data_IF_431948991896
#
_entry.id   IF_431948991896
#
_cell.length_a   1.000
_cell.length_b   1.000
_cell.length_c   1.000
_cell.angle_alpha   90.00
_cell.angle_beta   90.00
_cell.angle_gamma   90.00
#
_symmetry.space_group_name_H-M   'P 1'
#
loop_
_entity.id
_entity.type
_entity.pdbx_description
1 polymer ?
#
# COMPACT_ATOMS: atom_id res chain seq x y z
N UNK A 1 -4.25 -25.68 -21.97
CA UNK A 1 -5.68 -26.40 -21.01
C UNK A 1 -6.47 -25.59 -20.09
N UNK A 2 -7.50 -25.30 -20.34
CA UNK A 2 -8.18 -24.18 -19.99
C UNK A 2 -8.99 -24.70 -18.36
N UNK A 3 -8.77 -24.06 -17.13
CA UNK A 3 -9.70 -23.89 -16.28
C UNK A 3 -9.24 -23.03 -15.46
N UNK A 4 -10.23 -22.11 -14.70
CA UNK A 4 -11.98 -22.15 -14.90
C UNK A 4 -12.05 -20.40 -14.57
N UNK A 5 -12.82 -20.24 -15.10
CA UNK A 5 -13.64 -18.41 -14.42
C UNK A 5 -14.54 -18.86 -13.53
N UNK A 6 -15.09 -18.67 -12.10
CA UNK A 6 -15.89 -18.89 -11.41
C UNK A 6 -16.95 -17.50 -10.79
N UNK A 7 -17.46 -17.19 -11.72
CA UNK A 7 -18.89 -16.18 -11.72
C UNK A 7 -18.98 -16.77 -10.22
N UNK A 8 -19.59 -15.70 -9.45
CA UNK A 8 -20.30 -15.55 -8.42
C UNK A 8 -21.89 -15.17 -8.92
N UNK A 9 -22.75 -16.13 -8.32
CA UNK A 9 -24.04 -16.19 -8.23
C UNK A 9 -24.69 -15.65 -7.56
N UNK A 10 -25.48 -14.90 -7.01
CA UNK A 10 -26.23 -14.52 -5.94
C UNK A 10 -27.78 -14.82 -5.90
N UNK A 11 -27.66 -15.59 -5.20
CA UNK A 11 -29.14 -16.04 -4.12
C UNK A 11 -30.04 -15.08 -3.55
N UNK A 12 -30.76 -14.48 -3.71
CA UNK A 12 -31.78 -13.46 -2.79
C UNK A 12 -32.51 -14.48 -2.31
N UNK A 13 -32.59 -14.28 -0.83
CA UNK A 13 -33.21 -15.20 -0.24
C UNK A 13 -33.95 -13.88 0.70
N UNK A 14 -34.88 -13.11 1.28
CA UNK A 14 -35.79 -12.26 1.93
C UNK A 14 -36.42 -13.04 2.78
N UNK A 15 -36.59 -12.72 3.99
CA UNK A 15 -37.39 -12.62 5.08
C UNK A 15 -36.31 -12.85 6.31
N UNK A 16 -37.00 -11.82 7.45
CA UNK A 16 -36.73 -12.11 9.14
C UNK A 16 -35.82 -11.11 9.68
N UNK A 17 -37.02 -10.14 10.06
CA UNK A 17 -36.52 -9.01 11.05
C UNK A 17 -35.67 -9.57 12.49
N UNK A 18 -34.43 -9.30 12.89
CA UNK A 18 -33.78 -10.20 14.07
C UNK A 18 -33.01 -8.94 14.14
N UNK A 19 -33.01 -8.23 15.35
CA UNK A 19 -32.26 -6.95 15.57
C UNK A 19 -31.06 -8.25 16.50
N UNK A 20 -29.53 -8.32 16.00
CA UNK A 20 -28.62 -9.09 17.15
C UNK A 20 -28.09 -7.56 17.74
N UNK A 21 -29.36 -7.79 18.76
CA UNK A 21 -28.72 -6.58 20.21
C UNK A 21 -26.86 -7.52 20.55
N UNK A 22 -26.07 -6.83 20.82
CA UNK A 22 -25.10 -6.99 21.79
C UNK A 22 -25.50 -7.70 22.93
N UNK A 23 -24.79 -9.17 22.82
CA UNK A 23 -25.03 -9.99 24.10
C UNK A 23 -24.60 -9.32 25.19
N UNK A 24 -25.11 -9.36 26.43
CA UNK A 24 -24.32 -8.83 27.66
C UNK A 24 -25.00 -9.99 28.44
N UNK A 25 -23.05 -10.86 28.57
CA UNK A 25 -23.60 -12.09 29.89
C UNK A 25 -22.38 -11.98 30.92
N UNK A 26 -22.46 -11.62 31.96
CA UNK A 26 -21.88 -11.12 32.77
C UNK A 26 -21.12 -12.47 33.16
N UNK A 27 -19.87 -12.06 33.35
CA UNK A 27 -18.72 -13.47 33.93
C UNK A 27 -17.70 -12.47 34.12
N UNK A 28 -17.29 -12.43 35.63
CA UNK A 28 -16.34 -11.98 36.08
C UNK A 28 -15.12 -12.10 35.59
N UNK A 29 -14.75 -12.05 34.67
CA UNK A 29 -13.23 -12.23 34.51
C UNK A 29 -12.60 -10.71 34.57
N UNK A 30 -11.31 -10.60 35.49
CA UNK A 30 -11.04 -9.33 35.31
C UNK A 30 -10.23 -9.12 34.23
N UNK A 31 -10.58 -7.61 34.15
CA UNK A 31 -9.64 -7.20 33.14
C UNK A 31 -8.18 -7.99 32.70
N UNK A 32 -8.13 -8.35 31.32
CA UNK A 32 -6.61 -8.56 30.83
C UNK A 32 -5.99 -7.05 31.23
N UNK A 33 -4.65 -7.87 32.21
CA UNK A 33 -3.64 -6.54 32.74
C UNK A 33 -3.19 -5.56 31.56
N UNK A 34 -4.49 -4.01 32.14
CA UNK A 34 -3.80 -2.70 31.45
C UNK A 34 -2.79 -2.60 31.56
N UNK A 35 -1.81 -3.30 30.42
CA UNK A 35 -0.62 -2.93 30.36
C UNK A 35 0.17 -3.40 28.76
N UNK A 36 -0.83 -2.17 27.95
CA UNK A 36 -0.06 -2.59 26.71
C UNK A 36 1.50 -2.23 26.56
N UNK A 37 2.29 -3.17 26.68
CA UNK A 37 4.04 -2.98 26.64
C UNK A 37 4.53 -1.88 25.56
N UNK A 38 3.85 -1.68 24.50
CA UNK A 38 4.13 -0.35 23.26
C UNK A 38 4.16 0.80 24.28
N UNK A 39 5.52 0.94 24.63
CA UNK A 39 6.10 2.07 25.48
C UNK A 39 5.25 3.44 25.70
N UNK A 40 5.82 4.31 25.55
CA UNK A 40 5.16 5.77 25.58
C UNK A 40 5.00 5.95 23.54
N UNK A 41 4.06 6.70 23.50
CA UNK A 41 3.50 7.19 22.21
C UNK A 41 4.42 7.89 22.30
N UNK A 42 4.81 8.28 20.32
CA UNK A 42 6.15 9.11 20.02
C UNK A 42 5.32 9.68 18.69
N UNK A 43 5.61 11.04 19.01
CA UNK A 43 4.92 12.04 17.91
C UNK A 43 5.48 11.53 16.27
N UNK A 44 4.69 10.88 15.61
CA UNK A 44 5.40 10.53 13.95
C UNK A 44 4.78 11.23 12.74
N UNK A 45 5.47 12.43 12.41
CA UNK A 45 4.49 13.69 11.60
C UNK A 45 3.91 12.43 10.23
N UNK A 46 2.89 12.84 9.87
CA UNK A 46 2.38 12.67 8.89
C UNK A 46 1.22 11.22 9.18
N UNK A 47 2.02 10.49 10.19
CA UNK A 47 1.34 9.09 10.22
C UNK A 47 0.31 9.05 11.45
N UNK A 48 -0.73 8.46 11.50
CA UNK A 48 -1.69 8.28 12.20
C UNK A 48 -2.42 10.28 12.35
N UNK A 49 -2.63 10.09 13.58
CA UNK A 49 -3.69 12.02 14.10
C UNK A 49 -2.39 12.75 13.70
N UNK A 50 -1.14 12.79 13.65
CA UNK A 50 -0.02 13.66 13.93
C UNK A 50 0.02 14.32 12.43
N UNK A 51 0.48 15.29 12.73
CA UNK A 51 0.77 16.52 11.45
C UNK A 51 1.65 16.52 11.04
N UNK A 52 1.73 16.75 9.52
CA UNK A 52 3.62 16.83 9.52
C UNK A 52 3.69 15.90 8.23
N UNK A 53 4.76 16.09 7.81
CA UNK A 53 5.37 15.22 6.61
C UNK A 53 6.06 13.97 7.21
N UNK A 54 6.19 13.03 6.88
CA UNK A 54 6.74 11.65 6.89
C UNK A 54 8.03 11.97 7.08
N UNK A 55 8.98 11.40 8.14
CA UNK A 55 10.22 11.55 8.13
C UNK A 55 11.38 9.75 7.47
N UNK A 56 12.30 10.02 6.96
CA UNK A 56 13.64 9.37 6.17
C UNK A 56 14.33 9.97 5.11
N UNK A 57 14.40 8.75 4.55
CA UNK A 57 15.38 8.69 3.31
C UNK A 57 14.55 9.09 1.87
N UNK A 58 14.94 9.61 1.29
CA UNK A 58 14.32 10.06 -0.32
C UNK A 58 14.38 8.91 -0.97
N UNK A 59 13.51 8.85 -1.70
CA UNK A 59 13.83 7.63 -3.00
C UNK A 59 14.74 8.47 -4.17
N UNK A 60 15.46 7.11 -4.41
CA UNK A 60 16.34 7.67 -5.49
C UNK A 60 15.64 6.64 -6.81
N UNK A 61 15.30 7.63 -7.63
CA UNK A 61 15.16 6.45 -9.14
C UNK A 61 16.30 6.29 -9.81
N UNK A 62 16.94 5.19 -10.46
CA UNK A 62 17.78 4.96 -11.47
C UNK A 62 17.70 5.93 -12.01
N UNK A 63 19.31 5.89 -13.26
CA UNK A 63 19.24 7.30 -13.80
C UNK A 63 18.88 6.99 -15.25
N UNK A 64 18.11 7.98 -15.58
CA UNK A 64 17.09 8.15 -16.87
C UNK A 64 15.58 7.37 -16.70
N UNK A 65 15.55 7.34 -15.26
CA UNK A 65 13.88 6.93 -15.09
C UNK A 65 13.63 8.00 -14.36
N UNK A 66 11.86 8.39 -14.54
CA UNK A 66 11.61 9.15 -13.78
C UNK A 66 9.96 9.20 -13.37
N UNK A 67 9.30 9.81 -12.76
CA UNK A 67 7.48 9.74 -12.61
C UNK A 67 7.02 11.21 -13.57
N UNK A 68 6.54 9.96 -14.38
CA UNK A 68 5.73 10.33 -15.92
C UNK A 68 3.89 10.79 -15.13
N UNK A 69 4.05 12.49 -14.36
CA UNK A 69 3.14 12.98 -14.27
C UNK A 69 2.36 12.70 -12.53
N UNK A 70 1.40 12.93 -12.33
CA UNK A 70 0.80 12.55 -10.94
C UNK A 70 0.51 11.29 -10.28
N UNK A 71 0.96 10.38 -9.79
CA UNK A 71 0.03 9.54 -8.54
C UNK A 71 -0.76 9.47 -8.40
N UNK A 72 -1.56 8.70 -8.94
CA UNK A 72 -3.60 8.53 -8.56
C UNK A 72 -3.85 7.41 -7.61
N UNK A 73 -4.54 7.48 -6.65
CA UNK A 73 -5.40 6.57 -6.78
C UNK A 73 -5.84 4.95 -7.24
N UNK A 74 -6.11 3.78 -7.13
CA UNK A 74 -6.60 2.61 -8.05
C UNK A 74 -7.92 3.43 -8.53
N UNK A 75 -9.11 2.75 -8.88
CA UNK A 75 -10.57 2.97 -9.16
C UNK A 75 -11.00 1.83 -8.33
N UNK A 76 -11.80 2.82 -7.84
CA UNK A 76 -12.63 2.59 -6.00
C UNK A 76 -13.33 1.30 -6.52
N UNK A 77 -14.04 0.97 -7.23
CA UNK A 77 -14.88 -0.23 -7.93
C UNK A 77 -14.45 -1.20 -8.16
N UNK A 78 -13.47 -1.35 -9.50
CA UNK A 78 -12.59 -2.21 -9.55
C UNK A 78 -11.23 -2.58 -8.30
N UNK A 79 -11.07 -1.26 -7.64
CA UNK A 79 -9.51 -1.79 -7.18
C UNK A 79 -8.63 -1.65 -8.45
N UNK A 80 -8.52 -1.37 -9.39
CA UNK A 80 -7.58 -1.56 -10.06
C UNK A 80 -6.84 -0.07 -10.80
N UNK A 81 -5.75 -0.20 -11.39
CA UNK A 81 -5.49 0.81 -12.12
C UNK A 81 -5.50 0.83 -13.90
N UNK A 82 -5.69 2.11 -13.99
CA UNK A 82 -5.90 2.25 -15.63
C UNK A 82 -4.96 2.01 -16.34
N UNK A 83 -4.91 1.19 -17.01
CA UNK A 83 -3.65 0.97 -17.78
C UNK A 83 -2.62 0.66 -17.77
N UNK A 84 -2.74 -0.56 -16.18
CA UNK A 84 -1.73 -1.03 -15.53
C UNK A 84 -0.84 -2.01 -16.85
N UNK A 85 0.52 -1.63 -16.33
CA UNK A 85 1.56 -2.22 -17.43
C UNK A 85 1.89 -3.80 -16.86
N UNK A 86 1.87 -3.58 -15.63
CA UNK A 86 2.19 -4.83 -14.80
C UNK A 86 1.51 -5.27 -13.50
N UNK A 87 1.20 -6.16 -13.07
CA UNK A 87 0.09 -7.29 -11.87
C UNK A 87 0.41 -5.72 -10.94
N UNK A 88 -0.16 -6.28 -10.32
CA UNK A 88 -0.45 -5.37 -8.66
C UNK A 88 1.58 -5.99 -8.25
N UNK A 89 1.90 -5.18 -6.97
CA UNK A 89 3.10 -5.11 -6.42
C UNK A 89 2.52 -4.13 -4.74
N UNK A 90 2.88 -5.66 -3.73
CA UNK A 90 2.54 -5.39 -2.43
C UNK A 90 1.29 -6.37 -2.19
N UNK A 91 1.46 -6.42 -0.96
CA UNK A 91 0.14 -7.18 0.12
C UNK A 91 -1.26 -6.24 0.31
N UNK A 92 -0.84 -5.01 -0.05
CA UNK A 92 -1.87 -4.44 1.10
C UNK A 92 -2.61 -3.71 0.29
N UNK A 93 -4.53 -3.59 1.05
CA UNK A 93 -5.16 -4.15 0.58
C UNK A 93 -5.93 -2.43 0.44
N UNK A 94 -6.00 -1.20 0.89
CA UNK A 94 -6.45 -0.03 1.35
C UNK A 94 -5.98 1.64 0.52
N UNK A 95 -4.34 0.93 0.58
CA UNK A 95 -3.98 2.25 -0.44
C UNK A 95 -3.22 1.49 -1.46
N UNK A 96 -4.31 1.47 -3.01
CA UNK A 96 -3.95 1.71 -4.00
C UNK A 96 -3.16 2.06 -4.64
N UNK A 97 -1.49 2.97 -5.06
CA UNK A 97 -1.64 4.28 -6.08
C UNK A 97 -0.53 3.73 -7.14
N UNK A 98 -1.02 4.22 -8.29
CA UNK A 98 -0.66 4.22 -9.70
C UNK A 98 0.24 4.46 -9.75
N UNK A 99 1.56 4.20 -10.33
CA UNK A 99 2.99 4.82 -10.35
C UNK A 99 3.34 4.79 -11.59
N UNK A 100 3.12 6.24 -12.08
CA UNK A 100 3.20 6.32 -13.71
C UNK A 100 5.23 6.10 -13.86
N UNK A 101 6.23 5.40 -14.52
CA UNK A 101 6.84 5.94 -14.63
C UNK A 101 7.81 5.95 -16.23
N UNK A 102 8.59 6.56 -16.61
CA UNK A 102 9.21 7.18 -17.47
C UNK A 102 10.18 6.45 -17.63
N UNK A 103 11.07 5.83 -18.60
CA UNK A 103 12.59 5.39 -19.14
C UNK A 103 12.95 5.71 -20.31
N UNK A 104 13.93 6.79 -19.95
CA UNK A 104 14.75 7.45 -21.13
C UNK A 104 16.07 7.03 -21.93
N UNK A 105 16.46 5.39 -21.42
CA UNK A 105 17.62 5.09 -21.43
C UNK A 105 17.89 4.47 -22.79
N UNK A 106 16.57 4.36 -23.67
CA UNK A 106 17.18 3.07 -24.49
C UNK A 106 16.94 1.64 -24.33
N UNK A 107 16.80 1.53 -23.08
CA UNK A 107 16.94 -0.43 -22.77
C UNK A 107 16.44 -0.42 -21.83
N UNK A 108 16.09 -1.73 -21.58
CA UNK A 108 14.97 -1.70 -19.74
C UNK A 108 16.21 -1.75 -18.70
N UNK A 109 15.48 -1.22 -17.99
CA UNK A 109 16.07 -0.52 -16.64
C UNK A 109 15.43 -1.12 -15.32
N UNK A 110 16.16 -1.90 -14.55
CA UNK A 110 15.52 -2.01 -13.41
C UNK A 110 15.08 -1.31 -12.59
N UNK A 111 14.24 -1.01 -11.47
CA UNK A 111 13.61 -0.31 -10.77
C UNK A 111 13.41 -0.95 -9.60
N UNK A 112 13.96 -0.69 -8.59
CA UNK A 112 13.26 -0.95 -6.90
C UNK A 112 12.44 0.52 -6.08
N UNK A 113 11.54 -0.51 -5.51
CA UNK A 113 10.99 0.15 -4.65
C UNK A 113 11.21 -0.58 -3.08
N UNK A 114 11.76 -0.30 -2.35
CA UNK A 114 12.37 -0.72 -1.07
C UNK A 114 11.39 -1.11 -0.37
N UNK A 115 11.39 -2.04 0.71
CA UNK A 115 10.50 -1.94 2.37
C UNK A 115 10.33 -0.63 3.07
N UNK A 116 9.40 0.03 3.32
CA UNK A 116 9.34 1.31 3.96
C UNK A 116 9.11 2.04 3.05
N UNK A 117 9.11 2.13 2.04
CA UNK A 117 8.71 2.99 1.07
C UNK A 117 7.35 3.83 1.06
N UNK A 118 6.81 4.92 1.56
CA UNK A 118 6.03 5.86 1.74
C UNK A 118 5.05 6.64 1.34
N UNK A 119 4.16 6.29 0.40
CA UNK A 119 3.68 7.22 -0.06
C UNK A 119 2.53 8.60 0.61
N UNK A 120 2.38 9.72 -0.10
CA UNK A 120 1.99 10.48 0.48
C UNK A 120 0.68 11.34 -0.21
N UNK A 121 -0.77 10.97 0.79
CA UNK A 121 -1.98 11.73 0.20
C UNK A 121 -1.66 12.85 -0.10
N UNK A 122 -2.27 13.89 -1.56
CA UNK A 122 -1.87 15.24 -1.70
C UNK A 122 -2.90 15.75 -1.78
N UNK A 123 -4.30 15.37 -2.33
CA UNK A 123 -5.43 15.74 -2.71
C UNK A 123 -6.02 16.68 -1.48
N UNK A 124 -6.94 17.51 -1.28
CA UNK A 124 -7.68 18.12 -0.62
C UNK A 124 -8.63 17.10 0.33
N UNK A 125 -8.58 17.20 1.56
CA UNK A 125 -9.09 15.91 2.06
C UNK A 125 -8.42 14.80 3.27
N UNK A 126 -9.17 13.58 3.19
CA UNK A 126 -8.72 13.19 4.55
C UNK A 126 -7.94 11.64 4.15
N UNK A 127 -7.21 11.49 2.86
CA UNK A 127 -6.84 10.37 2.23
C UNK A 127 -5.55 9.96 3.00
N UNK A 128 -5.15 8.65 2.90
CA UNK A 128 -4.77 7.92 4.21
C UNK A 128 -3.35 8.10 3.36
N UNK A 129 -2.17 8.16 4.18
CA UNK A 129 -0.40 7.45 3.33
C UNK A 129 -0.39 6.51 3.41
N UNK A 130 -0.06 5.63 3.08
CA UNK A 130 0.44 4.26 2.58
C UNK A 130 2.19 3.90 2.65
N UNK A 131 1.76 2.66 3.01
CA UNK A 131 3.57 2.08 3.56
C UNK A 131 3.60 0.79 2.74
N UNK A 132 4.49 0.71 1.46
CA UNK A 132 4.78 -0.45 1.10
C UNK A 132 5.70 -1.42 1.95
N UNK A 133 5.59 -2.78 2.27
CA UNK A 133 5.72 -3.51 3.21
C UNK A 133 7.32 -4.29 2.21
N UNK A 134 6.37 -4.70 1.13
CA UNK A 134 7.45 -5.83 0.29
C UNK A 134 8.59 -4.22 -0.30
N UNK A 135 9.69 -5.71 -0.49
CA UNK A 135 10.66 -5.50 -1.53
C UNK A 135 10.32 -5.47 -2.93
N UNK A 136 9.97 -4.44 -3.85
CA UNK A 136 9.11 -4.38 -5.25
C UNK A 136 10.45 -4.57 -6.16
N UNK A 137 10.65 -4.92 -6.99
CA UNK A 137 12.00 -4.68 -8.37
C UNK A 137 11.03 -5.22 -9.57
N UNK A 138 11.18 -3.95 -10.64
CA UNK A 138 10.55 -4.22 -11.54
C UNK A 138 11.35 -4.34 -12.76
N UNK A 139 11.44 -4.22 -13.54
CA UNK A 139 12.30 -4.18 -15.17
C UNK A 139 11.40 -3.40 -15.86
N UNK A 140 11.61 -1.76 -15.88
CA UNK A 140 10.89 -0.79 -16.49
C UNK A 140 11.43 -1.16 -18.17
N UNK A 141 10.51 -1.43 -19.18
CA UNK A 141 10.87 -1.32 -20.55
C UNK A 141 10.92 0.02 -20.89
N UNK A 142 11.93 1.46 -22.41
CA UNK A 142 11.72 2.30 -22.72
C UNK A 142 10.29 2.67 -22.87
N UNK A 143 10.43 3.43 -22.69
CA UNK A 143 8.94 4.82 -23.11
C UNK A 143 8.74 5.85 -23.53
N UNK A 144 7.65 5.80 -25.01
CA UNK A 144 7.55 7.05 -25.40
C UNK A 144 7.07 8.35 -24.74
N UNK A 145 7.49 9.53 -24.93
CA UNK A 145 8.48 9.68 -26.16
C UNK A 145 9.86 9.53 -25.24
N UNK A 146 10.67 8.31 -26.61
CA UNK A 146 11.61 8.51 -25.71
C UNK A 146 12.73 7.20 -26.28
N UNK A 147 14.27 7.56 -26.81
CA UNK A 147 15.09 6.73 -27.29
C UNK A 147 14.12 4.95 -26.91
N UNK A 148 14.16 4.26 -27.94
CA UNK A 148 13.60 2.69 -27.70
C UNK A 148 11.92 2.88 -27.16
N UNK A 149 11.49 3.80 -27.24
CA UNK A 149 10.45 3.64 -26.91
C UNK A 149 9.18 3.05 -28.24
N UNK A 150 8.48 2.29 -27.78
CA UNK A 150 6.95 1.84 -28.63
C UNK A 150 5.86 2.09 -28.38
N UNK A 151 5.10 2.30 -29.07
CA UNK A 151 3.64 2.11 -29.26
C UNK A 151 3.17 1.30 -28.05
N UNK A 152 1.87 0.98 -28.30
CA UNK A 152 0.90 0.45 -27.90
C UNK A 152 1.04 -0.88 -28.57
N UNK A 153 1.32 -0.84 -29.34
CA UNK A 153 1.30 -1.68 -30.88
C UNK A 153 2.25 -2.23 -31.23
N UNK A 154 3.92 -2.00 -30.16
CA UNK A 154 5.02 -2.13 -30.06
C UNK A 154 5.61 -1.56 -31.69
N UNK A 155 4.71 -0.85 -32.38
CA UNK A 155 5.57 0.16 -33.19
C UNK A 155 6.43 1.37 -32.75
N UNK A 156 7.89 1.20 -33.36
CA UNK A 156 8.82 2.48 -32.44
C UNK A 156 8.23 3.62 -33.10
N UNK A 157 7.45 4.16 -32.52
CA UNK A 157 6.88 5.94 -32.81
C UNK A 157 7.54 6.56 -32.93
N UNK A 158 8.57 6.72 -32.19
CA UNK A 158 9.72 7.97 -32.08
C UNK A 158 9.06 9.08 -31.25
N UNK A 159 8.37 8.54 -30.26
CA UNK A 159 7.60 9.69 -29.63
C UNK A 159 6.97 10.63 -29.55
N UNK A 160 5.44 9.97 -30.59
CA UNK A 160 4.27 11.11 -30.86
C UNK A 160 3.34 10.69 -29.42
N UNK A 161 2.99 9.96 -28.96
CA UNK A 161 2.77 9.04 -27.74
C UNK A 161 2.96 8.97 -26.28
N UNK A 162 2.41 9.93 -25.69
CA UNK A 162 3.57 10.14 -24.37
C UNK A 162 2.48 8.72 -23.27
N UNK A 163 3.16 7.28 -23.56
CA UNK A 163 2.66 6.54 -22.68
C UNK A 163 3.31 6.22 -21.34
N UNK A 164 2.82 6.51 -19.93
CA UNK A 164 3.60 5.83 -18.63
C UNK A 164 3.71 4.52 -18.24
N UNK A 165 5.10 3.43 -17.74
CA UNK A 165 4.91 2.38 -17.65
C UNK A 165 4.07 2.43 -16.17
N UNK A 166 3.16 2.29 -16.21
CA UNK A 166 1.52 2.09 -15.20
C UNK A 166 1.90 0.94 -13.70
N UNK A 167 2.57 0.98 -12.74
CA UNK A 167 3.37 0.12 -11.66
C UNK A 167 2.34 0.50 -10.50
N UNK A 168 1.07 -0.62 -10.26
CA UNK A 168 -0.46 -0.74 -9.23
C UNK A 168 0.66 -0.98 -8.24
N UNK A 169 0.76 -0.04 -6.91
CA UNK A 169 1.63 -0.32 -5.48
C UNK A 169 0.60 -0.77 -5.03
N UNK A 170 0.40 -1.86 -3.95
CA UNK A 170 -0.99 -1.90 -3.04
C UNK A 170 -0.19 -1.67 -2.12
N UNK A 171 -0.79 -1.07 -0.91
CA UNK A 171 -0.15 -0.76 0.37
C UNK A 171 -0.76 -0.09 1.55
N UNK A 172 -0.02 -0.78 2.80
CA UNK A 172 -0.94 -0.31 3.88
C UNK A 172 -0.99 0.79 4.42
N UNK A 173 -2.65 0.74 4.86
CA UNK A 173 -2.60 1.73 5.61
C UNK A 173 -2.09 2.44 6.91
N UNK A 174 -1.87 4.00 6.49
CA UNK A 174 -0.65 4.47 7.78
C UNK A 174 -1.56 5.37 8.71
N UNK A 175 -2.82 5.89 8.07
CA UNK A 175 -3.75 7.36 8.98
C UNK A 175 -4.92 6.05 9.37
N UNK A 176 -5.38 6.02 10.24
CA UNK A 176 -6.79 4.60 10.94
C UNK A 176 -7.80 5.54 10.27
N UNK A 177 -7.95 6.44 10.52
CA UNK A 177 -9.41 7.31 10.77
C UNK A 177 -9.57 8.30 9.30
N UNK A 178 -8.57 8.28 8.28
CA UNK A 178 -8.63 8.17 7.23
C UNK A 178 -9.32 7.25 6.00
N UNK A 179 -9.70 8.22 5.30
CA UNK A 179 -10.42 7.57 3.86
C UNK A 179 -9.25 6.97 2.60
N UNK A 180 -9.37 5.50 2.11
CA UNK A 180 -8.81 4.64 1.60
C UNK A 180 -8.69 5.65 0.49
N UNK A 181 -7.35 5.06 -0.30
CA UNK A 181 -7.48 5.30 -2.15
C UNK A 181 -8.76 5.07 -2.93
N UNK A 182 -8.72 6.40 -3.78
CA UNK A 182 -10.06 6.00 -5.17
C UNK A 182 -8.92 6.71 -5.97
N UNK A 183 -9.82 6.69 -7.08
CA UNK A 183 -8.73 7.23 -8.44
C UNK A 183 -9.27 8.58 -8.53
N UNK A 184 -9.73 9.65 -8.10
CA UNK A 184 -9.63 11.11 -7.45
C UNK A 184 -9.01 11.23 -6.18
N UNK A 185 -8.11 10.59 -5.70
CA UNK A 185 -7.11 11.31 -4.72
C UNK A 185 -5.57 10.98 -5.29
N UNK A 186 -4.67 12.08 -4.89
CA UNK A 186 -3.38 12.23 -5.61
C UNK A 186 -2.41 11.75 -4.74
N UNK A 187 -1.01 10.90 -4.95
CA UNK A 187 -0.26 10.98 -4.11
C UNK A 187 1.25 11.97 -4.82
N UNK A 188 1.90 11.92 -3.88
CA UNK A 188 3.27 12.13 -3.95
C UNK A 188 4.08 11.08 -2.95
N UNK A 189 5.33 10.49 -4.02
CA UNK A 189 6.48 9.52 -3.59
C UNK A 189 7.05 10.25 -1.84
N UNK A 190 6.71 9.68 -1.19
CA UNK A 190 7.60 9.88 -0.06
C UNK A 190 8.77 9.20 0.62
N UNK A 191 9.33 9.70 1.57
CA UNK A 191 10.78 8.89 1.85
C UNK A 191 10.56 7.40 2.23
N UNK A 192 11.50 6.48 2.42
CA UNK A 192 11.77 5.57 2.79
C UNK A 192 11.61 6.14 4.12
N UNK A 193 11.04 5.18 5.15
CA UNK A 193 10.18 6.13 6.43
C UNK A 193 12.18 5.89 7.58
N UNK A 194 11.66 6.48 8.22
CA UNK A 194 12.84 6.25 9.52
C UNK A 194 12.40 6.02 11.03
N UNK A 195 11.00 6.16 11.05
CA UNK A 195 10.19 5.16 11.94
C UNK A 195 11.16 4.29 12.60
N UNK A 196 11.67 4.59 14.01
CA UNK A 196 12.34 2.93 14.64
C UNK A 196 11.37 1.58 14.30
N UNK A 197 9.49 1.68 15.27
CA UNK A 197 9.12 1.05 14.96
C UNK A 197 8.63 0.21 14.03
N UNK A 198 8.12 1.70 12.79
CA UNK A 198 7.77 0.79 10.94
C UNK A 198 9.21 0.14 11.22
N UNK A 199 10.62 0.45 11.24
CA UNK A 199 11.53 -0.26 11.06
C UNK A 199 12.03 -1.79 11.53
N UNK A 200 11.30 -1.52 12.37
CA UNK A 200 11.25 -2.69 13.72
C UNK A 200 10.32 -3.86 12.95
N UNK A 201 8.81 -3.56 12.85
CA UNK A 201 8.22 -4.15 12.38
C UNK A 201 8.68 -4.62 10.31
N UNK A 202 9.17 -3.85 9.96
CA UNK A 202 9.52 -4.25 8.87
C UNK A 202 10.37 -6.00 8.28
N UNK A 203 11.45 -5.68 9.42
CA UNK A 203 12.84 -6.60 9.61
C UNK A 203 11.87 -7.76 10.18
N UNK A 204 10.86 -7.70 11.06
CA UNK A 204 9.69 -8.74 11.59
C UNK A 204 9.24 -9.59 10.32
N UNK A 205 8.67 -8.77 9.38
CA UNK A 205 8.03 -9.06 8.29
C UNK A 205 8.99 -9.81 7.23
N UNK A 206 10.79 -9.69 7.38
CA UNK A 206 11.74 -9.81 6.58
C UNK A 206 11.21 -11.09 6.15
N UNK A 207 11.15 -11.98 4.58
CA UNK A 207 11.01 -12.99 4.64
C UNK A 207 9.81 -14.02 4.57
N UNK A 208 8.73 -13.07 4.93
CA UNK A 208 7.18 -13.71 5.62
C UNK A 208 6.33 -13.47 4.11
N UNK A 209 5.65 -14.43 3.91
CA UNK A 209 4.40 -14.59 2.97
C UNK A 209 2.91 -13.86 3.31
N UNK A 210 2.88 -13.06 2.78
CA UNK A 210 1.39 -12.20 3.33
C UNK A 210 0.40 -12.88 2.02
N UNK A 211 -0.29 -13.60 1.73
CA UNK A 211 -1.10 -13.96 0.68
C UNK A 211 -2.47 -14.24 0.97
N UNK A 212 -3.12 -14.14 2.20
CA UNK A 212 -4.61 -13.89 2.72
C UNK A 212 -4.68 -13.05 3.16
N UNK A 213 -5.88 -12.62 3.91
CA UNK A 213 -6.99 -11.61 4.14
C UNK A 213 -6.75 -11.31 5.56
N UNK A 214 -6.38 -12.68 6.04
CA UNK A 214 -5.97 -12.79 7.84
C UNK A 214 -4.63 -12.11 7.88
N UNK A 215 -3.42 -12.47 6.96
CA UNK A 215 -2.14 -11.95 6.97
C UNK A 215 -2.01 -10.61 6.98
N UNK A 216 -2.68 -9.84 6.15
CA UNK A 216 -2.67 -8.48 5.79
C UNK A 216 -3.77 -8.06 6.97
N UNK A 217 -4.17 -8.67 7.81
CA UNK A 217 -5.47 -8.20 9.06
C UNK A 217 -4.42 -8.00 10.09
N UNK A 218 -3.35 -9.26 10.01
CA UNK A 218 -1.81 -9.23 11.19
C UNK A 218 -1.28 -8.03 11.19
N UNK A 219 -0.73 -7.55 9.96
CA UNK A 219 -0.22 -6.51 9.62
C UNK A 219 -0.90 -5.26 8.97
N UNK A 220 -1.84 -5.14 9.23
CA UNK A 220 -2.47 -3.52 9.23
C UNK A 220 -2.98 -3.43 10.51
N UNK A 221 -3.32 -4.39 11.84
CA UNK A 221 -3.18 -4.21 13.31
C UNK A 221 -1.73 -3.49 13.46
N UNK A 222 -0.56 -4.52 13.40
CA UNK A 222 0.47 -3.45 14.05
C UNK A 222 0.87 -2.80 13.24
N UNK A 223 0.11 -2.03 12.24
CA UNK A 223 0.50 -0.77 11.87
C UNK A 223 -0.22 0.72 13.16
N UNK A 224 -1.34 -0.06 12.87
CA UNK A 224 -2.15 0.36 13.87
C UNK A 224 -1.73 0.64 15.37
N UNK A 225 -1.14 -0.20 15.78
CA UNK A 225 -0.49 -0.14 17.50
C UNK A 225 0.49 0.63 17.01
N UNK A 226 1.45 1.33 15.92
CA UNK A 226 2.12 1.86 15.43
C UNK A 226 2.03 3.34 15.83
N UNK A 227 1.24 3.62 14.74
CA UNK A 227 0.44 4.78 14.33
C UNK A 227 -0.72 5.82 15.07
N UNK A 228 -1.12 4.89 15.52
CA UNK A 228 -2.57 5.53 16.62
C UNK A 228 -1.79 5.27 17.84
N UNK A 229 -1.40 4.26 18.41
CA UNK A 229 -1.26 3.67 19.64
C UNK A 229 0.15 4.17 20.56
N UNK A 230 1.29 3.18 21.14
CA UNK A 230 2.33 3.28 21.64
C UNK A 230 3.47 2.94 20.97
N UNK A 231 3.57 2.32 19.25
CA UNK A 231 4.36 1.01 18.97
C UNK A 231 4.11 -0.11 19.10
N UNK A 232 4.60 -0.67 18.58
CA UNK A 232 4.46 -1.92 18.43
C UNK A 232 4.83 -3.04 19.76
N UNK A 233 3.42 -4.20 19.97
CA UNK A 233 2.76 -4.46 21.22
C UNK A 233 3.43 -6.23 21.56
N UNK A 234 3.34 -6.74 22.39
CA UNK A 234 4.10 -7.89 22.17
C UNK A 234 2.61 -8.74 21.98
N UNK A 235 1.56 -8.54 21.44
CA UNK A 235 0.55 -9.09 20.88
C UNK A 235 0.54 -9.20 19.15
N UNK A 236 1.13 -7.78 18.84
CA UNK A 236 1.55 -7.80 17.63
C UNK A 236 2.96 -8.62 17.37
N UNK A 237 3.58 -8.97 17.43
CA UNK A 237 4.98 -9.44 17.44
C UNK A 237 4.74 -11.06 17.01
N UNK A 238 3.87 -11.05 18.32
CA UNK A 238 3.52 -13.03 18.53
C UNK A 238 2.71 -13.10 17.12
N UNK A 239 1.91 -12.00 16.75
CA UNK A 239 0.68 -12.74 15.14
C UNK A 239 1.71 -12.51 14.37
N UNK A 240 2.50 -11.28 13.88
CA UNK A 240 3.51 -11.52 13.30
C UNK A 240 4.75 -12.78 12.92
N UNK A 241 4.61 -13.12 14.38
CA UNK A 241 6.17 -14.64 14.05
C UNK A 241 5.11 -15.81 13.74
N UNK A 242 3.68 -15.99 13.67
CA UNK A 242 2.81 -16.70 13.07
C UNK A 242 2.28 -16.83 11.87
N UNK A 243 2.70 -15.50 11.21
CA UNK A 243 2.59 -15.89 9.78
C UNK A 243 3.94 -16.76 9.17
#
# INVERSE_FOLDING_TARGET
>A
MAQAAWKWLVVAAAVGAGVLACDGGDGNKPPPPTGFDAGVNVFRPGLGEDDGVPQGTPLSLPEGVSFAGTLRGAAEVSGECENASVESQGSGALVRVCVPLRNNTGSPVEVEFPPGLVVVSTSEGRGQNGLLIERTILVVPPTPPGPGGRDDAGTPDGGVEENAYIVPLYMYCLNKERDPSNEFMTYAVGPITSDDALQELLRLLEGKVIDSAEDVGVVQNALYSITEGRGLTTPDRDAINDL
#
